data_IF_924028581826
#
_entry.id   IF_924028581826
#
_cell.length_a   1.000
_cell.length_b   1.000
_cell.length_c   1.000
_cell.angle_alpha   90.00
_cell.angle_beta   90.00
_cell.angle_gamma   90.00
#
_symmetry.space_group_name_H-M   'P 1'
#
loop_
_entity.id
_entity.type
_entity.pdbx_description
1 polymer ?
#
# COMPACT_ATOMS: atom_id res chain seq x y z
N UNK A 1 10.03 20.92 -8.29
CA UNK A 1 9.03 19.93 -9.45
C UNK A 1 7.81 20.83 -9.61
N UNK A 2 7.51 21.34 -9.29
CA UNK A 2 6.25 22.49 -9.03
C UNK A 2 6.38 23.08 -10.19
N UNK A 3 7.11 23.94 -9.83
CA UNK A 3 8.14 25.14 -10.86
C UNK A 3 8.24 24.80 -12.29
N UNK A 4 9.21 23.43 -12.67
CA UNK A 4 9.95 23.06 -13.65
C UNK A 4 8.66 22.42 -14.13
N UNK A 5 7.37 21.85 -13.89
CA UNK A 5 6.17 21.12 -14.96
C UNK A 5 5.62 22.61 -15.75
N UNK A 6 5.78 23.76 -14.63
CA UNK A 6 5.05 24.96 -15.69
C UNK A 6 6.20 25.21 -16.91
N UNK A 7 7.10 25.06 -16.91
CA UNK A 7 7.85 25.62 -18.49
C UNK A 7 7.77 24.69 -19.55
N UNK A 8 7.04 23.31 -19.54
CA UNK A 8 7.83 22.60 -20.48
C UNK A 8 6.46 21.93 -21.26
N UNK A 9 5.10 21.73 -19.65
CA UNK A 9 4.24 20.65 -19.98
C UNK A 9 2.70 21.13 -20.20
N UNK A 10 2.05 20.98 -21.05
CA UNK A 10 0.68 21.21 -21.21
C UNK A 10 -0.19 21.48 -19.96
N UNK A 11 -1.03 22.60 -19.91
CA UNK A 11 -1.57 22.98 -19.20
C UNK A 11 -3.00 21.50 -18.43
N UNK A 12 -3.19 20.49 -18.62
CA UNK A 12 -3.35 19.20 -18.00
C UNK A 12 -3.05 18.90 -16.72
N UNK A 13 -1.53 18.48 -17.42
CA UNK A 13 -0.50 18.00 -16.70
C UNK A 13 -0.06 19.08 -14.94
N UNK A 14 0.09 20.28 -15.33
CA UNK A 14 0.15 21.33 -14.40
C UNK A 14 -1.26 21.09 -13.51
N UNK A 15 -2.32 20.71 -13.72
CA UNK A 15 -3.83 20.93 -13.11
C UNK A 15 -3.63 19.53 -12.40
N UNK A 16 -3.27 18.15 -12.66
CA UNK A 16 -2.94 17.12 -12.11
C UNK A 16 -1.87 17.23 -10.92
N UNK A 17 -0.89 17.73 -11.23
CA UNK A 17 -0.16 18.13 -10.24
C UNK A 17 -0.03 18.72 -8.74
N UNK A 18 -0.81 19.83 -9.29
CA UNK A 18 -1.95 20.69 -8.75
C UNK A 18 -2.81 19.84 -7.61
N UNK A 19 -3.43 19.01 -8.14
CA UNK A 19 -4.61 18.26 -7.66
C UNK A 19 -3.42 17.33 -6.78
N UNK A 20 -2.68 16.48 -7.06
CA UNK A 20 -1.90 15.80 -6.20
C UNK A 20 -1.41 16.50 -5.28
N UNK A 21 -0.98 17.75 -5.20
CA UNK A 21 -0.41 18.23 -4.29
C UNK A 21 -1.18 18.76 -3.20
N UNK A 22 -2.48 18.95 -3.47
CA UNK A 22 -3.74 19.69 -2.82
C UNK A 22 -4.15 18.69 -2.10
N UNK A 23 -4.21 16.97 -2.86
CA UNK A 23 -4.50 15.79 -2.09
C UNK A 23 -4.04 15.18 -1.05
N UNK A 24 -2.23 15.56 -1.06
CA UNK A 24 -1.29 15.58 -0.42
C UNK A 24 -1.44 15.93 1.01
N UNK A 25 -1.77 17.23 0.93
CA UNK A 25 -1.95 18.21 1.89
C UNK A 25 -3.38 18.08 2.68
N UNK A 26 -4.02 17.52 2.50
CA UNK A 26 -5.54 17.17 2.63
C UNK A 26 -5.40 15.67 3.27
N UNK A 27 -4.46 14.39 2.74
CA UNK A 27 -3.96 13.88 3.19
C UNK A 27 -3.66 14.01 4.76
N UNK A 28 -2.39 14.86 4.73
CA UNK A 28 -1.84 15.01 5.81
C UNK A 28 -2.54 15.59 7.02
N UNK A 29 -3.48 16.63 7.00
CA UNK A 29 -4.16 17.06 7.88
C UNK A 29 -5.08 16.59 8.38
N UNK A 30 -5.98 16.02 7.37
CA UNK A 30 -7.62 15.41 8.00
C UNK A 30 -7.62 13.79 7.08
N UNK A 31 -7.15 13.08 6.28
CA UNK A 31 -7.64 12.26 5.56
C UNK A 31 -6.67 11.09 6.81
N UNK A 32 -5.55 10.88 6.89
CA UNK A 32 -4.81 10.04 7.14
C UNK A 32 -5.67 9.56 9.25
N UNK A 33 -6.27 10.25 9.23
CA UNK A 33 -6.94 10.10 10.90
C UNK A 33 -8.43 9.22 10.40
N UNK A 34 -8.93 9.12 9.46
CA UNK A 34 -10.41 8.36 8.75
C UNK A 34 -9.86 6.90 8.32
N UNK A 35 -10.80 6.13 9.10
CA UNK A 35 -10.42 4.66 8.74
C UNK A 35 -10.91 4.04 7.14
N UNK A 36 -10.13 3.36 6.77
CA UNK A 36 -10.31 3.45 5.41
C UNK A 36 -9.94 4.33 4.25
N UNK A 37 -10.56 5.75 4.64
CA UNK A 37 -10.19 7.18 3.57
C UNK A 37 -8.49 7.29 3.51
N UNK A 38 -7.86 6.76 4.61
CA UNK A 38 -6.68 6.96 4.83
C UNK A 38 -5.64 6.01 3.46
N UNK A 39 -5.97 5.02 3.58
CA UNK A 39 -5.96 3.79 2.28
C UNK A 39 -6.26 4.21 1.09
N UNK A 40 -7.41 4.02 0.85
CA UNK A 40 -8.27 4.85 -0.44
C UNK A 40 -7.57 6.38 -0.84
N UNK A 41 -7.20 7.20 0.37
CA UNK A 41 -6.35 7.98 -0.22
C UNK A 41 -5.33 8.42 -1.16
N UNK A 42 -4.51 7.15 0.05
CA UNK A 42 -3.13 7.10 -1.06
C UNK A 42 -3.53 6.13 -2.16
N UNK A 43 -4.12 5.27 -2.54
CA UNK A 43 -4.15 4.20 -3.99
C UNK A 43 -4.98 5.57 -4.15
N UNK A 44 -5.95 6.95 -4.28
CA UNK A 44 -6.19 7.72 -5.64
C UNK A 44 -5.09 8.45 -5.75
N UNK A 45 -3.85 8.86 -5.36
CA UNK A 45 -2.49 9.23 -5.11
C UNK A 45 -1.87 8.26 -6.10
N UNK A 46 -1.96 7.01 -6.14
CA UNK A 46 -1.26 6.18 -6.96
C UNK A 46 -1.92 6.59 -8.29
N UNK A 47 -3.44 6.77 -8.36
CA UNK A 47 -3.85 6.46 -9.61
C UNK A 47 -3.90 7.94 -10.81
N UNK A 48 -3.39 8.96 -9.70
CA UNK A 48 -3.68 9.92 -10.33
C UNK A 48 -1.88 10.64 -11.00
N UNK A 49 -0.72 9.58 -10.13
CA UNK A 49 0.17 9.47 -10.73
C UNK A 49 0.70 8.89 -11.93
N UNK A 50 -0.40 7.56 -12.35
CA UNK A 50 -0.31 6.88 -13.68
C UNK A 50 -1.10 7.73 -14.81
N UNK A 51 -1.68 8.62 -14.02
CA UNK A 51 -2.91 9.92 -15.46
C UNK A 51 -1.82 10.79 -15.32
N UNK A 52 -1.48 11.05 -14.51
CA UNK A 52 -0.62 12.13 -14.98
C UNK A 52 1.20 12.41 -15.80
N UNK A 53 1.61 10.44 -15.61
CA UNK A 53 2.46 10.26 -16.46
C UNK A 53 2.19 10.16 -18.05
N UNK A 54 0.57 9.29 -17.69
CA UNK A 54 0.26 9.12 -19.09
C UNK A 54 -0.05 10.22 -19.92
N UNK A 55 -0.40 11.25 -19.60
CA UNK A 55 -0.92 12.74 -19.90
C UNK A 55 0.56 12.97 -20.54
N UNK A 56 1.56 12.92 -20.03
CA UNK A 56 2.85 13.97 -19.78
C UNK A 56 3.23 12.93 -20.90
N UNK A 57 3.05 11.68 -21.49
CA UNK A 57 3.83 11.27 -22.64
C UNK A 57 2.99 10.78 -23.57
N UNK A 58 1.86 11.97 -23.51
CA UNK A 58 0.37 11.72 -24.43
C UNK A 58 0.24 10.08 -25.05
N UNK A 59 0.35 9.02 -23.93
CA UNK A 59 -0.47 8.17 -23.99
C UNK A 59 -1.80 7.77 -23.62
N UNK A 60 -2.29 6.60 -23.83
CA UNK A 60 -3.59 6.64 -23.14
C UNK A 60 -3.63 5.09 -22.07
N UNK A 61 -4.24 6.08 -20.83
CA UNK A 61 -4.01 5.18 -19.70
C UNK A 61 -5.22 4.24 -19.98
N UNK A 62 -5.45 2.51 -20.33
CA UNK A 62 -6.70 1.67 -20.64
C UNK A 62 -7.11 1.63 -18.73
N UNK A 63 -8.41 1.98 -18.98
CA UNK A 63 -9.31 1.52 -17.41
C UNK A 63 -8.63 0.52 -16.52
N UNK A 64 -8.42 -0.73 -17.37
CA UNK A 64 -7.99 -2.03 -17.06
C UNK A 64 -6.56 -1.18 -15.89
N UNK A 65 -5.77 -0.74 -16.61
CA UNK A 65 -4.38 -0.67 -15.84
C UNK A 65 -4.86 0.33 -14.81
N UNK A 66 -5.35 1.32 -14.43
CA UNK A 66 -5.80 2.11 -13.28
C UNK A 66 -6.94 1.68 -12.19
N UNK A 67 -7.11 0.60 -12.90
CA UNK A 67 -8.19 -0.64 -11.59
C UNK A 67 -6.87 -1.74 -11.04
N UNK A 68 -6.02 -1.88 -12.21
CA UNK A 68 -5.21 -3.04 -11.41
C UNK A 68 -4.21 -1.84 -10.08
N UNK A 69 -3.79 -0.72 -10.74
CA UNK A 69 -2.96 0.56 -10.09
C UNK A 69 -3.74 0.52 -8.76
N UNK A 70 -5.16 0.75 -8.93
CA UNK A 70 -6.13 0.88 -7.64
C UNK A 70 -6.29 -0.64 -6.58
N UNK A 71 -6.13 -1.50 -7.47
CA UNK A 71 -6.13 -2.77 -6.55
C UNK A 71 -5.01 -2.91 -6.14
N UNK A 72 -3.53 -2.70 -6.52
CA UNK A 72 -2.12 -3.08 -6.06
C UNK A 72 -2.01 -2.47 -5.06
N UNK A 73 -2.54 -0.72 -5.17
CA UNK A 73 -2.60 0.12 -4.02
C UNK A 73 -2.85 0.04 -2.72
N UNK A 74 -4.43 -0.22 -2.76
CA UNK A 74 -5.01 -0.46 -1.81
C UNK A 74 -4.71 -1.82 -1.15
N UNK A 75 -3.89 -3.00 -1.38
CA UNK A 75 -3.07 -3.80 -1.34
C UNK A 75 -1.96 -4.15 -0.51
N UNK A 76 -1.41 -2.92 -0.86
CA UNK A 76 -0.12 -2.23 -0.34
C UNK A 76 -0.64 -1.00 1.15
N UNK A 77 -1.32 -0.83 0.51
CA UNK A 77 -1.93 -0.03 1.80
C UNK A 77 -2.46 -0.23 3.05
N UNK A 78 -3.56 -1.65 2.84
CA UNK A 78 -4.18 -2.20 3.60
C UNK A 78 -2.82 -3.44 4.61
N UNK A 79 -2.14 -4.04 3.93
CA UNK A 79 -0.78 -4.81 4.54
C UNK A 79 0.24 -3.51 5.12
N UNK A 80 0.37 -2.71 4.85
CA UNK A 80 1.29 -2.09 5.28
C UNK A 80 0.59 -1.53 6.84
N UNK A 81 -0.96 -1.28 6.87
CA UNK A 81 -1.85 -0.96 7.96
C UNK A 81 -1.82 -1.95 9.19
N UNK A 82 -1.73 -3.11 8.79
CA UNK A 82 -1.68 -4.45 8.91
C UNK A 82 -0.43 -4.89 9.78
N UNK A 83 0.90 -4.35 9.12
CA UNK A 83 2.19 -4.22 9.81
C UNK A 83 2.12 -3.34 11.12
N UNK A 84 1.74 -1.75 10.81
CA UNK A 84 1.74 -1.11 11.93
C UNK A 84 1.35 -1.27 13.07
N UNK A 85 -0.31 -1.91 12.81
CA UNK A 85 -1.11 -2.44 13.60
C UNK A 85 -0.38 -3.52 14.84
N UNK A 86 0.31 -4.54 13.90
CA UNK A 86 1.17 -6.10 15.02
C UNK A 86 2.43 -5.06 15.43
N UNK A 87 3.33 -4.38 14.72
CA UNK A 87 4.10 -3.63 15.95
C UNK A 87 3.45 -2.92 16.78
N UNK A 88 2.70 -2.43 17.26
CA UNK A 88 1.81 -1.54 18.55
C UNK A 88 1.44 -2.40 18.82
N UNK A 89 1.14 -3.40 18.96
CA UNK A 89 0.48 -4.96 20.05
C UNK A 89 1.80 -5.28 20.50
N UNK A 90 3.03 -5.56 19.89
CA UNK A 90 3.88 -6.25 20.45
C UNK A 90 4.49 -4.93 21.08
N UNK A 91 4.62 -3.63 20.79
CA UNK A 91 5.53 -2.86 21.51
C UNK A 91 4.80 -2.22 23.01
N UNK A 92 3.60 -2.85 22.93
CA UNK A 92 2.74 -2.94 24.54
C UNK A 92 3.48 -3.47 25.42
N UNK A 93 4.29 -3.56 26.66
CA UNK A 93 5.24 -3.88 27.48
C UNK A 93 4.38 -5.12 28.16
N UNK A 94 4.19 -6.11 28.51
CA UNK A 94 3.81 -6.99 29.50
C UNK A 94 3.85 -6.58 30.73
N UNK A 95 4.00 -5.54 30.97
CA UNK A 95 3.84 -4.72 31.90
C UNK A 95 2.72 -4.77 32.98
N UNK A 96 1.53 -5.39 32.60
CA UNK A 96 0.55 -5.12 33.41
C UNK A 96 0.51 -6.24 33.98
N UNK A 97 0.97 -8.02 33.76
CA UNK A 97 0.83 -9.00 34.49
C UNK A 97 1.85 -9.02 35.99
N UNK A 98 2.63 -8.57 36.21
CA UNK A 98 3.43 -8.90 37.27
C UNK A 98 2.93 -7.64 38.40
N UNK A 99 1.71 -7.52 38.87
CA UNK A 99 1.13 -6.58 40.07
C UNK A 99 -0.31 -7.20 40.40
N UNK A 100 -0.24 -8.33 40.58
CA UNK A 100 -1.58 -8.71 41.06
C UNK A 100 -0.94 -9.25 42.48
N UNK A 101 -0.17 -9.26 43.44
CA UNK A 101 0.38 -9.38 44.78
C UNK A 101 -1.59 -8.74 45.45
N UNK A 102 -1.50 -9.29 45.98
CA UNK A 102 -2.66 -8.29 47.33
C UNK A 102 -2.47 -7.79 48.28
N UNK A 103 -1.76 -6.66 48.52
CA UNK A 103 -1.40 -6.26 49.59
C UNK A 103 -2.62 -5.14 49.84
N UNK A 104 -3.42 -5.20 50.87
CA UNK A 104 -4.32 -4.30 51.58
C UNK A 104 -3.22 -3.55 52.20
N UNK A 105 -3.40 -2.13 52.10
CA UNK A 105 -3.59 -1.05 52.83
C UNK A 105 -4.02 0.40 52.41
N UNK A 106 -4.21 0.51 53.04
CA UNK A 106 -5.17 2.13 52.96
C UNK A 106 -3.94 3.09 52.99
N UNK A 107 -4.32 3.63 51.78
CA UNK A 107 -3.94 5.69 52.10
C UNK A 107 -4.01 6.74 50.66
N UNK A 108 -5.06 7.74 51.12
CA UNK A 108 -4.92 8.81 50.60
C UNK A 108 -4.28 9.44 48.84
N UNK A 109 -5.69 9.55 48.09
CA UNK A 109 -5.40 10.97 47.50
C UNK A 109 -3.83 11.57 47.28
N UNK A 110 -3.71 11.66 45.43
CA UNK A 110 -3.54 12.83 44.76
C UNK A 110 -3.31 12.17 43.15
N UNK A 111 -4.15 13.21 42.69
CA UNK A 111 -4.12 12.89 40.85
C UNK A 111 -2.78 13.50 40.38
N UNK A 112 -1.53 12.91 39.78
CA UNK A 112 -0.37 13.39 39.35
C UNK A 112 -0.91 13.49 37.50
N UNK A 113 -1.82 14.02 36.88
CA UNK A 113 -1.54 14.04 35.77
C UNK A 113 0.28 14.27 35.15
N UNK A 114 0.49 12.31 34.37
CA UNK A 114 1.45 12.32 33.74
C UNK A 114 1.42 11.79 32.70
N UNK A 115 0.60 12.05 31.33
CA UNK A 115 0.86 11.94 30.28
C UNK A 115 2.46 11.72 29.66
N UNK A 116 3.02 10.47 29.38
CA UNK A 116 4.05 10.18 28.66
C UNK A 116 3.38 9.40 27.82
N UNK A 117 2.82 10.03 26.89
CA UNK A 117 2.18 9.24 26.08
C UNK A 117 3.56 9.18 24.94
N UNK A 118 3.89 8.10 23.82
CA UNK A 118 4.79 7.95 23.00
C UNK A 118 3.94 8.13 21.96
N UNK A 119 5.17 9.46 21.36
CA UNK A 119 4.43 10.48 19.93
C UNK A 119 4.25 9.49 18.60
N UNK A 120 4.41 8.10 18.44
CA UNK A 120 4.60 7.51 17.45
C UNK A 120 3.23 6.89 17.07
N UNK A 121 2.57 6.91 17.68
CA UNK A 121 0.96 5.89 17.24
C UNK A 121 0.25 6.72 16.35
N UNK A 122 -0.25 5.96 15.56
CA UNK A 122 -1.26 6.87 14.57
C UNK A 122 -2.77 6.79 14.94
N UNK A 123 -3.55 8.22 15.27
CA UNK A 123 -4.80 7.76 15.76
C UNK A 123 -5.68 6.84 15.28
N UNK A 124 -5.36 6.27 13.59
CA UNK A 124 -6.65 5.61 13.38
C UNK A 124 -6.06 4.05 13.74
N UNK A 125 -4.86 3.46 13.68
CA UNK A 125 -4.99 2.24 14.47
C UNK A 125 -5.45 1.67 15.46
N UNK A 126 -6.02 3.05 16.48
CA UNK A 126 -6.56 2.28 17.39
C UNK A 126 -8.14 2.14 16.99
N UNK A 127 -8.35 2.20 15.61
CA UNK A 127 -9.80 1.54 15.01
C UNK A 127 -9.55 0.72 14.27
N UNK A 128 -8.61 0.23 14.02
CA UNK A 128 -8.37 -1.25 13.04
C UNK A 128 -8.17 -2.20 14.08
N UNK A 129 -9.06 -3.09 14.09
CA UNK A 129 -9.04 -4.41 14.35
C UNK A 129 -7.96 -5.58 13.63
N UNK A 130 -7.12 -6.30 13.66
CA UNK A 130 -6.39 -7.18 13.22
C UNK A 130 -7.41 -7.81 12.31
N UNK A 131 -8.44 -8.36 12.73
CA UNK A 131 -9.33 -9.70 12.06
C UNK A 131 -9.97 -8.69 11.03
N UNK A 132 -10.25 -7.69 10.94
CA UNK A 132 -10.83 -6.60 9.86
C UNK A 132 -9.86 -6.43 8.65
N UNK A 133 -8.34 -5.92 9.34
CA UNK A 133 -6.95 -5.67 8.28
C UNK A 133 -6.67 -7.25 7.71
N UNK A 134 -7.36 -7.92 8.00
CA UNK A 134 -6.75 -9.62 7.29
C UNK A 134 -8.00 -9.47 6.15
N UNK A 135 -9.36 -9.39 6.35
CA UNK A 135 -10.12 -9.31 5.49
C UNK A 135 -10.45 -8.41 4.48
N UNK A 136 -9.82 -7.24 4.54
CA UNK A 136 -9.70 -5.93 3.86
C UNK A 136 -8.38 -6.54 2.87
N UNK A 137 -7.29 -7.32 3.26
CA UNK A 137 -6.02 -7.60 2.84
C UNK A 137 -7.04 -8.85 1.43
N UNK A 138 -7.53 -10.00 2.34
CA UNK A 138 -8.05 -10.79 1.21
C UNK A 138 -8.34 -10.29 0.23
N UNK A 139 -9.88 -9.72 0.49
CA UNK A 139 -10.18 -9.03 -0.69
C UNK A 139 -9.82 -8.15 -1.79
N UNK A 140 -8.78 -7.25 -1.31
CA UNK A 140 -8.43 -6.45 -2.30
C UNK A 140 -6.95 -7.19 -2.82
N UNK A 141 -6.50 -8.10 -2.15
CA UNK A 141 -5.46 -9.41 -3.27
C UNK A 141 -6.46 -10.00 -3.93
N UNK A 142 -7.53 -10.25 -4.08
CA UNK A 142 -8.15 -10.81 -4.87
C UNK A 142 -8.78 -10.04 -5.84
N UNK A 143 -8.85 -8.79 -5.45
CA UNK A 143 -9.39 -7.92 -6.61
C UNK A 143 -8.08 -7.42 -7.35
N UNK A 144 -6.88 -7.39 -7.02
CA UNK A 144 -5.40 -7.42 -7.53
C UNK A 144 -5.44 -8.72 -8.60
N UNK A 145 -5.60 -9.39 -8.47
CA UNK A 145 -5.17 -10.57 -8.76
C UNK A 145 -6.48 -11.02 -10.58
N UNK A 146 -7.98 -10.58 -10.04
CA UNK A 146 -8.94 -10.73 -10.96
C UNK A 146 -8.41 -9.46 -11.75
N UNK A 147 -8.06 -7.93 -11.21
CA UNK A 147 -7.70 -7.05 -12.36
C UNK A 147 -6.82 -6.84 -12.73
N UNK A 148 -5.69 -7.82 -12.35
CA UNK A 148 -4.47 -8.12 -13.49
C UNK A 148 -4.77 -9.07 -14.46
N UNK A 149 -5.46 -10.21 -14.96
CA UNK A 149 -5.64 -11.10 -15.27
C UNK A 149 -6.57 -10.25 -16.20
N UNK A 150 -7.60 -9.33 -16.00
CA UNK A 150 -8.35 -8.53 -17.17
C UNK A 150 -7.64 -7.72 -17.79
N UNK A 151 -6.98 -6.83 -17.25
CA UNK A 151 -5.65 -5.90 -17.74
C UNK A 151 -4.78 -6.95 -18.82
N UNK A 152 -4.22 -7.74 -18.24
CA UNK A 152 -2.88 -8.72 -19.10
C UNK A 152 -3.91 -9.89 -20.26
N UNK A 153 -5.06 -9.82 -20.42
CA UNK A 153 -6.10 -10.46 -21.47
C UNK A 153 -6.79 -9.19 -22.41
N UNK A 154 -6.81 -7.94 -22.08
CA UNK A 154 -6.90 -6.32 -22.69
C UNK A 154 -5.57 -5.70 -22.85
N UNK A 155 -4.71 -6.38 -22.80
CA UNK A 155 -3.39 -5.56 -22.73
C UNK A 155 -3.32 -4.89 -24.12
N UNK A 156 -3.16 -3.56 -24.69
CA UNK A 156 -3.36 -2.92 -25.95
C UNK A 156 -2.14 -3.31 -27.13
N UNK A 157 -0.76 -3.40 -26.37
CA UNK A 157 0.64 -3.88 -26.90
C UNK A 157 0.46 -5.72 -27.11
N UNK A 158 0.08 -6.63 -26.25
CA UNK A 158 0.81 -7.36 -26.27
C UNK A 158 -0.72 -8.62 -26.46
N UNK A 159 -1.89 -8.03 -26.35
CA UNK A 159 -2.99 -8.72 -26.25
C UNK A 159 -2.80 -9.86 -25.63
N UNK A 160 -4.26 -10.89 -25.72
CA UNK A 160 -3.77 -12.09 -24.30
C UNK A 160 -2.74 -12.78 -24.08
N UNK A 161 -1.68 -12.80 -24.98
CA UNK A 161 -0.39 -13.02 -24.57
C UNK A 161 0.86 -12.43 -23.25
N UNK A 162 -0.07 -11.59 -22.88
CA UNK A 162 0.58 -10.40 -21.82
C UNK A 162 -0.10 -11.77 -20.34
N UNK A 163 -1.03 -12.64 -21.00
CA UNK A 163 -1.49 -13.46 -19.29
C UNK A 163 -0.36 -14.28 -19.12
N UNK A 164 0.57 -14.81 -19.93
CA UNK A 164 1.85 -15.36 -19.04
C UNK A 164 2.78 -15.08 -18.67
N UNK A 165 2.45 -13.41 -18.11
CA UNK A 165 3.20 -13.42 -17.05
C UNK A 165 2.28 -13.53 -15.45
N UNK A 166 1.05 -13.54 -16.07
CA UNK A 166 0.12 -14.08 -14.61
C UNK A 166 0.65 -14.50 -14.01
N UNK A 167 1.29 -15.56 -13.80
CA UNK A 167 2.02 -16.56 -12.83
C UNK A 167 3.01 -15.82 -11.92
N UNK A 168 4.27 -14.52 -12.85
CA UNK A 168 4.88 -13.87 -12.13
C UNK A 168 4.49 -13.36 -11.15
N UNK A 169 3.41 -12.55 -11.19
CA UNK A 169 2.55 -11.84 -10.10
C UNK A 169 1.93 -12.66 -9.31
N UNK A 170 1.43 -13.74 -10.00
CA UNK A 170 0.74 -14.54 -8.45
C UNK A 170 1.74 -14.96 -7.21
N UNK A 171 3.23 -15.50 -8.01
CA UNK A 171 3.93 -15.43 -7.04
C UNK A 171 4.83 -14.46 -6.02
N UNK A 172 4.27 -13.25 -6.44
CA UNK A 172 4.92 -12.06 -6.03
C UNK A 172 3.89 -11.83 -5.22
N UNK A 173 2.63 -11.59 -5.07
CA UNK A 173 1.97 -11.28 -4.01
C UNK A 173 1.59 -12.86 -3.18
N UNK A 174 1.89 -13.74 -3.26
CA UNK A 174 1.81 -14.83 -2.74
C UNK A 174 2.87 -14.93 -1.97
N UNK A 175 3.97 -14.39 -2.30
CA UNK A 175 4.81 -14.03 -1.59
C UNK A 175 5.47 -12.99 -0.81
N UNK A 176 4.78 -11.91 -0.78
CA UNK A 176 4.61 -10.55 0.08
C UNK A 176 3.85 -11.41 1.33
N UNK A 177 2.72 -12.00 0.80
CA UNK A 177 1.75 -12.16 1.45
C UNK A 177 2.75 -13.53 2.57
N UNK A 178 3.12 -14.32 2.62
CA UNK A 178 4.02 -15.24 3.04
C UNK A 178 5.07 -14.48 4.06
N UNK A 179 5.73 -13.43 3.50
CA UNK A 179 6.75 -12.22 4.19
C UNK A 179 5.84 -11.72 5.45
N UNK A 180 4.67 -11.44 5.27
CA UNK A 180 4.22 -10.41 6.26
C UNK A 180 3.46 -11.29 7.11
N UNK A 181 2.78 -12.61 6.75
CA UNK A 181 2.04 -13.68 8.05
C UNK A 181 2.53 -14.31 8.64
N UNK A 182 3.49 -14.69 7.77
CA UNK A 182 4.33 -16.45 8.58
C UNK A 182 5.59 -15.97 9.13
N UNK A 183 6.46 -14.75 8.73
CA UNK A 183 7.67 -14.78 8.92
C UNK A 183 7.32 -13.19 9.80
N UNK A 184 6.42 -12.52 9.74
CA UNK A 184 5.97 -11.40 10.42
C UNK A 184 7.34 -10.44 10.05
N UNK A 185 7.29 -9.95 8.86
CA UNK A 185 8.60 -9.21 8.66
C UNK A 185 7.87 -8.02 8.83
N UNK A 186 8.68 -7.36 9.57
CA UNK A 186 8.39 -5.81 9.61
C UNK A 186 8.65 -4.69 9.15
N UNK A 187 9.90 -5.10 8.24
CA UNK A 187 10.24 -4.52 6.99
C UNK A 187 9.65 -3.72 6.17
N UNK A 188 10.33 -2.33 5.98
CA UNK A 188 9.27 -1.50 4.81
C UNK A 188 8.73 -1.92 3.48
N UNK A 189 7.81 -1.83 3.34
CA UNK A 189 7.44 -1.93 1.74
C UNK A 189 8.42 -2.03 1.08
N UNK A 190 9.18 -1.41 0.80
CA UNK A 190 10.34 -1.09 -0.08
C UNK A 190 10.92 -1.71 -0.36
N UNK A 191 11.72 -2.25 1.57
CA UNK A 191 12.80 -2.91 1.70
C UNK A 191 12.76 -4.64 1.00
N UNK A 192 11.16 -4.96 1.55
CA UNK A 192 10.79 -6.59 1.32
C UNK A 192 11.01 -6.32 -0.45
N UNK A 193 10.53 -5.36 -1.01
CA UNK A 193 10.23 -5.34 -2.56
C UNK A 193 11.71 -5.92 -3.18
N UNK A 194 12.52 -4.92 -2.47
CA UNK A 194 14.17 -4.60 -3.09
C UNK A 194 15.03 -5.93 -2.72
N UNK A 195 14.97 -6.28 -1.18
CA UNK A 195 16.09 -7.32 -0.50
C UNK A 195 15.86 -8.88 -0.64
N UNK A 196 14.18 -8.94 -0.74
CA UNK A 196 13.96 -10.04 -0.69
C UNK A 196 14.08 -11.10 -2.23
N UNK A 197 14.94 -11.76 -2.30
CA UNK A 197 15.28 -12.68 -3.59
C UNK A 197 13.99 -13.32 -4.14
N UNK A 198 13.08 -13.57 -3.40
CA UNK A 198 11.75 -14.03 -3.99
C UNK A 198 10.95 -13.34 -4.76
N UNK A 199 10.92 -11.58 -4.44
CA UNK A 199 10.68 -10.81 -4.61
C UNK A 199 10.85 -9.95 -6.18
N UNK A 200 12.29 -10.29 -6.07
CA UNK A 200 13.59 -9.41 -7.26
C UNK A 200 13.08 -11.22 -8.40
N UNK A 201 13.06 -12.26 -7.81
CA UNK A 201 12.92 -13.23 -8.90
C UNK A 201 11.72 -13.24 -9.70
N UNK A 202 9.96 -12.60 -8.56
CA UNK A 202 9.07 -12.47 -9.43
C UNK A 202 8.99 -11.08 -10.56
N UNK A 203 9.52 -10.59 -9.64
CA UNK A 203 9.88 -8.91 -10.68
C UNK A 203 10.61 -9.31 -12.39
N UNK A 204 11.66 -9.64 -12.24
CA UNK A 204 12.85 -10.14 -12.94
C UNK A 204 12.38 -10.98 -14.27
N UNK A 205 11.43 -12.17 -13.45
CA UNK A 205 11.13 -13.34 -14.14
C UNK A 205 9.75 -12.61 -15.35
N UNK A 206 8.81 -11.31 -14.79
CA UNK A 206 7.73 -10.35 -15.12
C UNK A 206 8.31 -9.75 -16.18
N UNK A 207 9.48 -8.87 -16.01
CA UNK A 207 9.71 -8.27 -17.19
C UNK A 207 10.47 -9.19 -18.30
N UNK A 208 11.26 -10.04 -17.94
CA UNK A 208 12.03 -11.03 -18.95
C UNK A 208 10.61 -11.88 -19.54
N UNK A 209 9.24 -12.32 -19.25
CA UNK A 209 8.56 -12.70 -19.77
C UNK A 209 7.56 -11.30 -20.62
N UNK A 210 7.57 -10.55 -20.12
CA UNK A 210 6.91 -9.27 -21.23
C UNK A 210 7.73 -9.20 -22.09
N UNK A 211 8.70 -9.01 -22.02
CA UNK A 211 10.18 -8.76 -22.82
C UNK A 211 10.11 -9.92 -24.08
N UNK A 212 9.99 -10.61 -23.81
CA UNK A 212 9.59 -12.15 -24.80
C UNK A 212 8.76 -12.21 -25.69
N UNK A 213 7.29 -11.88 -24.87
CA UNK A 213 6.18 -11.69 -25.38
C UNK A 213 5.81 -10.53 -26.20
N UNK A 214 6.44 -9.25 -26.45
CA UNK A 214 6.65 -8.30 -26.97
C UNK A 214 7.40 -8.55 -28.32
N UNK A 215 8.48 -9.21 -28.36
CA UNK A 215 9.11 -9.72 -29.32
C UNK A 215 9.00 -10.56 -29.90
N UNK A 216 7.95 -11.58 -29.34
CA UNK A 216 7.33 -12.63 -30.30
C UNK A 216 6.15 -12.02 -31.05
N UNK A 217 5.45 -11.02 -30.74
CA UNK A 217 4.50 -10.55 -31.00
C UNK A 217 4.64 -9.32 -32.23
N UNK A 218 5.62 -8.96 -32.30
CA UNK A 218 6.48 -8.05 -33.77
C UNK A 218 6.83 -8.96 -34.62
#
# INVERSE_FOLDING_TARGET
AIAISFVGVSAGVAGLVALYGVTTVAYSVILKRLVIIDVMTIASLFILRVVAGAVAVEAHASEWLLLCTAMLALFLGFTKRRQEAMEEMESVPAASSASREPEATDQAAKPHSGASGSPTTRPVLEHYSLPFLDQMVAMVTAGAIISYAIYAVNSPLIGSKMLATAPSVLYGIFRYLYLIYDRNDTRSTAAILTEDPGMIFAGVSWVVIALLMLYVVN
#
